data_IF_040534651143
#
_entry.id   IF_040534651143
#
_cell.length_a   1.000
_cell.length_b   1.000
_cell.length_c   1.000
_cell.angle_alpha   90.00
_cell.angle_beta   90.00
_cell.angle_gamma   90.00
#
_symmetry.space_group_name_H-M   'P 1'
#
loop_
_entity.id
_entity.type
_entity.pdbx_description
1 polymer ?
#
# COMPACT_ATOMS: atom_id res chain seq x y z
N UNK A 1 -12.66 -8.84 51.79
CA UNK A 1 -11.60 -8.32 52.40
C UNK A 1 -10.60 -6.98 51.75
N UNK A 2 -10.86 -5.65 52.57
CA UNK A 2 -10.19 -4.38 51.58
C UNK A 2 -9.41 -4.68 51.30
N UNK A 3 -8.63 -4.10 50.69
CA UNK A 3 -7.33 -3.44 50.44
C UNK A 3 -7.22 -3.04 48.37
N UNK A 4 -7.19 -1.19 48.15
CA UNK A 4 -6.48 -0.47 49.04
C UNK A 4 -5.07 0.09 48.26
N UNK A 5 -5.46 0.44 46.97
CA UNK A 5 -4.37 1.40 46.28
C UNK A 5 -4.96 2.89 46.55
N UNK A 6 -4.40 3.92 46.99
CA UNK A 6 -4.26 5.12 47.01
C UNK A 6 -3.54 5.37 45.52
N UNK A 7 -3.77 6.21 44.55
CA UNK A 7 -3.44 7.38 44.89
C UNK A 7 -2.40 8.29 44.57
N UNK A 8 -2.12 8.32 43.32
CA UNK A 8 -0.79 8.82 42.91
C UNK A 8 -1.26 10.06 42.08
N UNK A 9 -1.05 11.75 42.90
CA UNK A 9 -1.30 12.49 41.97
C UNK A 9 -0.04 13.20 41.09
N UNK A 10 -0.63 13.70 39.85
CA UNK A 10 0.45 14.33 38.57
C UNK A 10 0.30 15.70 39.35
N UNK A 11 1.59 15.97 39.25
CA UNK A 11 1.95 17.51 39.28
C UNK A 11 2.12 17.52 38.50
N UNK A 12 2.16 19.04 37.69
CA UNK A 12 2.65 19.46 36.37
C UNK A 12 3.73 20.12 36.37
N UNK A 13 4.72 19.55 35.98
CA UNK A 13 6.18 20.16 35.08
C UNK A 13 6.39 20.71 34.46
N UNK A 14 7.25 21.95 34.27
CA UNK A 14 7.61 23.38 33.87
C UNK A 14 7.84 22.78 32.29
N UNK A 15 7.48 23.39 31.55
CA UNK A 15 7.85 23.71 30.18
C UNK A 15 9.43 24.19 30.05
N UNK A 16 10.15 24.14 29.47
CA UNK A 16 11.70 24.52 28.94
C UNK A 16 11.28 25.75 28.38
N UNK A 17 12.03 27.14 27.91
CA UNK A 17 12.01 28.22 27.28
C UNK A 17 12.94 28.39 26.07
N UNK A 18 12.23 29.37 24.88
CA UNK A 18 12.88 30.06 24.22
C UNK A 18 14.15 29.47 23.62
N UNK A 19 14.06 29.33 22.05
CA UNK A 19 15.14 29.03 21.53
C UNK A 19 15.26 30.01 19.89
N UNK A 20 15.24 30.94 19.93
CA UNK A 20 16.15 31.82 18.99
C UNK A 20 15.47 32.06 17.71
N UNK A 21 15.08 33.38 17.00
CA UNK A 21 15.13 33.69 15.57
C UNK A 21 15.45 33.06 14.40
N UNK A 22 14.83 32.96 13.52
CA UNK A 22 14.93 32.55 12.31
C UNK A 22 15.62 33.96 11.52
N UNK A 23 16.62 33.72 10.73
CA UNK A 23 17.22 34.78 10.01
C UNK A 23 16.32 34.84 8.92
N UNK A 24 16.75 36.10 7.80
CA UNK A 24 15.41 36.48 6.74
C UNK A 24 16.39 35.96 5.60
N UNK A 25 15.43 35.46 4.63
CA UNK A 25 15.23 36.09 3.22
C UNK A 25 16.70 35.68 2.46
N UNK A 26 16.65 34.70 1.75
CA UNK A 26 17.67 35.30 0.72
C UNK A 26 16.55 35.38 -0.83
N UNK A 27 16.47 36.17 -1.07
CA UNK A 27 15.68 35.88 -2.66
C UNK A 27 16.95 35.80 -3.81
N UNK A 28 16.43 34.84 -4.77
CA UNK A 28 17.57 34.79 -5.68
C UNK A 28 17.21 36.10 -6.59
N UNK A 29 18.73 36.63 -7.61
CA UNK A 29 18.47 37.60 -8.02
C UNK A 29 18.48 37.75 -9.52
N UNK A 30 17.84 38.54 -10.52
CA UNK A 30 17.06 38.18 -11.96
C UNK A 30 18.14 37.97 -13.01
N UNK A 31 18.21 37.31 -14.09
CA UNK A 31 19.14 36.56 -15.00
C UNK A 31 19.18 38.18 -15.80
N UNK A 32 20.13 38.04 -16.66
CA UNK A 32 20.34 39.78 -17.52
C UNK A 32 19.65 39.33 -18.93
N UNK A 33 18.76 40.46 -19.33
CA UNK A 33 18.34 40.25 -20.70
C UNK A 33 19.66 40.05 -21.95
N UNK A 34 19.65 38.82 -22.92
CA UNK A 34 20.09 38.92 -24.30
C UNK A 34 19.47 39.48 -24.93
N UNK A 35 20.22 40.90 -25.85
CA UNK A 35 19.67 41.51 -26.93
C UNK A 35 19.20 40.35 -28.30
N UNK A 36 17.75 40.86 -29.35
CA UNK A 36 17.94 40.29 -30.32
C UNK A 36 18.50 40.31 -31.58
N UNK A 37 18.30 39.42 -32.26
CA UNK A 37 18.44 39.11 -33.27
C UNK A 37 17.97 39.56 -35.29
N UNK A 38 18.47 40.52 -35.89
CA UNK A 38 17.70 40.71 -37.26
C UNK A 38 17.95 39.93 -38.25
N UNK A 39 17.03 39.31 -39.07
CA UNK A 39 17.49 38.97 -40.47
C UNK A 39 17.14 37.63 -41.35
N UNK A 40 15.87 38.00 -42.11
CA UNK A 40 15.69 37.30 -42.52
C UNK A 40 15.47 37.64 -43.58
N UNK A 41 16.66 36.40 -44.49
CA UNK A 41 16.34 36.52 -46.13
C UNK A 41 16.81 35.36 -46.66
N UNK A 42 16.11 34.79 -47.63
CA UNK A 42 15.93 33.61 -48.57
C UNK A 42 16.57 34.48 -49.79
N UNK A 43 17.57 34.20 -50.49
CA UNK A 43 16.95 32.70 -51.99
C UNK A 43 18.01 32.28 -52.36
N UNK A 44 18.07 31.43 -53.65
CA UNK A 44 16.69 30.88 -54.04
C UNK A 44 17.29 28.94 -54.95
N UNK A 45 16.41 28.45 -54.88
CA UNK A 45 16.89 26.61 -55.20
C UNK A 45 18.29 26.49 -56.75
N UNK A 46 18.62 25.88 -56.47
CA UNK A 46 19.03 24.98 -58.05
C UNK A 46 19.38 23.26 -57.16
N UNK A 47 18.92 22.70 -58.13
CA UNK A 47 18.72 21.12 -57.98
C UNK A 47 20.23 20.03 -58.17
N UNK A 48 20.20 19.06 -57.33
CA UNK A 48 20.96 18.10 -57.81
C UNK A 48 20.59 16.50 -57.16
N UNK A 49 20.15 16.04 -57.91
CA UNK A 49 19.44 14.22 -57.28
C UNK A 49 21.27 13.64 -56.80
N UNK A 50 20.89 13.19 -55.51
CA UNK A 50 21.53 12.02 -55.02
C UNK A 50 20.97 11.08 -54.06
N UNK A 51 20.01 10.31 -53.96
CA UNK A 51 19.26 9.02 -53.18
C UNK A 51 20.48 8.86 -51.86
N UNK A 52 20.84 9.67 -51.05
CA UNK A 52 21.23 8.99 -49.86
C UNK A 52 20.14 8.62 -48.89
N UNK A 53 20.40 6.77 -48.84
CA UNK A 53 19.33 6.21 -48.40
C UNK A 53 19.55 6.56 -46.59
N UNK A 54 18.75 6.52 -45.82
CA UNK A 54 18.64 7.16 -44.67
C UNK A 54 18.45 5.70 -43.72
N UNK A 55 19.43 5.63 -42.67
CA UNK A 55 18.94 4.48 -41.96
C UNK A 55 17.62 4.10 -41.45
N UNK A 56 17.08 3.14 -41.31
CA UNK A 56 15.65 3.11 -40.92
C UNK A 56 15.72 3.65 -39.42
N UNK A 57 14.38 4.39 -39.25
CA UNK A 57 14.28 5.24 -38.50
C UNK A 57 14.08 4.00 -37.02
N UNK A 58 14.67 4.37 -36.06
CA UNK A 58 14.19 3.26 -34.73
C UNK A 58 12.66 3.72 -34.26
N UNK A 59 11.91 2.47 -34.08
CA UNK A 59 11.03 2.43 -33.55
C UNK A 59 10.50 3.92 -32.81
N UNK A 60 9.56 4.67 -33.34
CA UNK A 60 9.46 5.81 -32.64
C UNK A 60 8.99 5.78 -31.22
N UNK A 61 9.99 5.53 -29.94
CA UNK A 61 9.58 5.43 -28.10
C UNK A 61 8.83 6.25 -28.16
N UNK A 62 7.59 5.51 -28.13
CA UNK A 62 6.02 5.95 -27.45
C UNK A 62 5.94 7.64 -27.05
N UNK A 63 5.74 8.38 -27.01
CA UNK A 63 6.11 9.82 -26.42
C UNK A 63 5.31 9.13 -25.16
N UNK A 64 6.14 9.20 -24.20
CA UNK A 64 5.69 9.44 -22.48
C UNK A 64 4.31 10.37 -22.63
N UNK A 65 3.38 9.76 -22.17
CA UNK A 65 2.05 11.10 -21.94
C UNK A 65 2.55 12.04 -20.83
N UNK A 66 2.78 13.02 -20.75
CA UNK A 66 2.72 13.96 -19.63
C UNK A 66 1.87 13.09 -18.54
N UNK A 67 2.46 13.05 -17.33
CA UNK A 67 0.94 13.31 -16.28
C UNK A 67 0.40 13.96 -15.90
N UNK A 68 -1.02 13.74 -15.90
CA UNK A 68 -2.26 14.49 -15.91
C UNK A 68 -2.45 14.73 -14.60
N UNK A 69 -2.26 15.98 -14.39
CA UNK A 69 -3.17 16.82 -12.90
C UNK A 69 -4.70 16.06 -13.30
N UNK A 70 -5.28 15.49 -12.34
CA UNK A 70 -6.44 15.44 -12.06
C UNK A 70 -7.02 16.34 -11.08
N UNK A 71 -7.76 17.35 -11.47
CA UNK A 71 -8.50 18.80 -10.84
C UNK A 71 -9.58 18.38 -10.01
N UNK A 72 -10.21 17.15 -10.05
CA UNK A 72 -11.28 16.52 -8.95
C UNK A 72 -11.03 16.73 -8.01
N UNK A 73 -12.14 16.78 -6.55
CA UNK A 73 -11.62 16.99 -4.86
C UNK A 73 -11.19 15.16 -4.81
N UNK A 74 -10.47 15.63 -4.36
CA UNK A 74 -10.13 14.09 -3.63
C UNK A 74 -10.30 13.77 -1.70
N UNK A 75 -10.43 13.11 -1.37
CA UNK A 75 -10.31 13.25 0.23
C UNK A 75 -9.25 12.20 0.72
N UNK A 76 -8.71 12.46 2.41
CA UNK A 76 -8.28 11.44 3.49
C UNK A 76 -8.67 11.35 4.25
N UNK A 77 -8.53 10.37 5.06
CA UNK A 77 -9.25 10.26 6.31
C UNK A 77 -9.75 11.32 7.00
N UNK A 78 -9.23 12.11 7.55
CA UNK A 78 -9.32 13.55 7.99
C UNK A 78 -10.31 14.40 7.81
N UNK A 79 -10.84 14.37 6.32
CA UNK A 79 -11.53 15.04 6.12
C UNK A 79 -13.24 14.78 5.93
N UNK A 80 -13.34 13.28 6.39
CA UNK A 80 -14.58 12.97 6.67
C UNK A 80 -14.82 12.48 8.33
N UNK A 81 -16.33 12.72 8.46
CA UNK A 81 -17.03 11.59 9.48
C UNK A 81 -18.14 11.33 9.19
N UNK A 82 -18.00 10.14 10.40
CA UNK A 82 -19.35 9.29 9.76
C UNK A 82 -20.53 9.41 11.03
N UNK A 83 -21.38 10.07 10.05
CA UNK A 83 -22.66 10.47 10.34
C UNK A 83 -23.67 9.33 10.90
N UNK A 84 -23.82 9.58 12.45
CA UNK A 84 -24.94 8.25 13.12
C UNK A 84 -25.71 8.24 12.70
N UNK A 85 -26.57 6.83 12.88
CA UNK A 85 -27.48 6.56 12.58
C UNK A 85 -28.18 5.44 13.32
N UNK A 86 -29.82 5.60 13.83
CA UNK A 86 -30.44 4.62 14.53
C UNK A 86 -29.80 3.11 15.03
N UNK A 87 -29.86 3.12 16.20
CA UNK A 87 -29.50 1.30 16.05
C UNK A 87 -30.42 0.55 16.79
N UNK A 88 -30.74 -0.42 16.77
CA UNK A 88 -31.08 -1.49 17.96
C UNK A 88 -29.88 -2.08 18.83
N UNK A 89 -28.58 -1.89 18.83
CA UNK A 89 -28.17 -2.34 20.07
C UNK A 89 -27.71 -1.37 20.77
N UNK A 90 -27.41 -2.12 22.10
CA UNK A 90 -27.29 -1.71 23.68
C UNK A 90 -26.11 -1.42 24.08
N UNK A 91 -25.28 -2.61 23.23
CA UNK A 91 -23.90 -1.91 24.33
C UNK A 91 -22.97 -2.60 22.96
N UNK A 92 -21.58 -1.69 22.88
CA UNK A 92 -20.36 -2.16 22.05
C UNK A 92 -20.22 -3.19 22.06
N UNK A 93 -20.19 -4.27 23.25
CA UNK A 93 -20.09 -5.66 23.34
C UNK A 93 -20.31 -6.56 22.39
N UNK A 94 -21.77 -5.62 21.60
CA UNK A 94 -22.70 -6.90 21.23
C UNK A 94 -22.47 -6.59 19.48
N UNK A 95 -21.13 -5.90 19.46
CA UNK A 95 -21.04 -5.76 17.50
C UNK A 95 -19.73 -7.31 17.14
N UNK A 96 -19.92 -7.79 16.50
CA UNK A 96 -19.02 -8.94 15.84
C UNK A 96 -18.11 -8.18 15.06
N UNK A 97 -17.39 -8.35 14.73
CA UNK A 97 -15.97 -7.83 14.10
C UNK A 97 -15.69 -8.62 13.44
N UNK A 98 -15.46 -10.06 13.24
CA UNK A 98 -15.59 -11.25 12.53
C UNK A 98 -16.39 -10.85 11.14
N UNK A 99 -15.34 -11.39 10.16
CA UNK A 99 -15.90 -11.60 8.60
C UNK A 99 -15.23 -13.01 7.84
N UNK A 100 -16.36 -13.44 7.16
CA UNK A 100 -15.80 -14.20 6.26
C UNK A 100 -15.93 -13.84 4.85
N UNK A 101 -14.75 -14.80 4.20
CA UNK A 101 -14.42 -13.92 3.02
C UNK A 101 -14.18 -15.34 1.64
N UNK A 102 -14.81 -15.32 0.78
CA UNK A 102 -14.49 -16.24 -0.20
C UNK A 102 -13.36 -15.71 -1.24
N UNK A 103 -12.57 -16.01 -1.57
CA UNK A 103 -11.83 -15.12 -2.19
C UNK A 103 -11.69 -15.93 -3.94
N UNK A 104 -12.01 -14.95 -4.95
CA UNK A 104 -12.62 -15.11 -6.15
C UNK A 104 -11.34 -15.92 -7.04
N UNK A 105 -9.82 -15.85 -6.89
CA UNK A 105 -9.00 -16.51 -7.66
C UNK A 105 -8.66 -17.89 -7.15
N UNK A 106 -8.10 -17.76 -5.61
CA UNK A 106 -7.68 -18.87 -4.44
C UNK A 106 -8.88 -19.61 -4.65
N UNK A 107 -10.17 -19.29 -4.25
CA UNK A 107 -11.40 -19.58 -3.97
C UNK A 107 -11.58 -20.24 -2.54
N UNK A 108 -10.41 -20.24 -2.01
CA UNK A 108 -10.18 -20.17 -0.23
C UNK A 108 -11.21 -19.48 0.48
N UNK A 109 -11.50 -19.82 1.37
CA UNK A 109 -12.10 -19.14 2.36
C UNK A 109 -11.32 -18.40 3.44
N UNK A 110 -11.89 -17.48 4.29
CA UNK A 110 -10.75 -16.76 5.55
C UNK A 110 -11.90 -16.57 6.61
N UNK A 111 -12.00 -16.42 7.59
CA UNK A 111 -12.90 -15.75 8.69
C UNK A 111 -11.93 -15.60 9.95
N UNK A 112 -12.72 -14.48 10.49
CA UNK A 112 -11.18 -13.18 11.28
C UNK A 112 -11.61 -11.92 11.84
N UNK A 113 -10.62 -11.51 12.11
CA UNK A 113 -11.11 -9.85 11.93
C UNK A 113 -10.18 -9.43 11.30
N UNK A 114 -10.68 -8.24 10.47
CA UNK A 114 -9.77 -8.06 8.86
C UNK A 114 -9.07 -6.58 9.28
N UNK A 115 -8.42 -6.83 10.02
CA UNK A 115 -7.09 -6.24 10.26
C UNK A 115 -5.88 -7.28 10.07
N UNK A 116 -4.90 -6.35 9.26
CA UNK A 116 -3.36 -6.69 9.03
C UNK A 116 -1.78 -6.18 9.35
N UNK A 117 -1.33 -6.86 9.78
CA UNK A 117 -0.17 -6.33 10.08
C UNK A 117 0.52 -5.89 8.74
N UNK A 118 1.15 -4.88 8.60
CA UNK A 118 2.26 -4.10 8.16
C UNK A 118 3.31 -5.40 7.83
N UNK A 119 3.78 -5.68 6.81
CA UNK A 119 5.32 -6.24 6.34
C UNK A 119 6.50 -5.46 6.07
N UNK A 120 6.29 -4.97 7.23
CA UNK A 120 7.59 -4.18 7.57
C UNK A 120 8.21 -5.34 8.47
N UNK A 121 10.11 -4.47 8.32
CA UNK A 121 10.81 -5.11 9.17
C UNK A 121 10.77 -5.07 10.90
N UNK A 122 10.18 -3.81 10.95
CA UNK A 122 9.45 -3.24 12.78
C UNK A 122 8.35 -3.82 13.14
N UNK A 123 7.43 -4.26 12.06
CA UNK A 123 5.99 -4.71 12.92
C UNK A 123 5.65 -6.22 12.38
N UNK A 124 5.48 -6.57 11.12
CA UNK A 124 5.29 -7.85 10.51
C UNK A 124 6.26 -9.00 10.78
N UNK A 125 6.48 -9.12 12.26
CA UNK A 125 7.76 -9.56 12.96
C UNK A 125 6.74 -11.43 13.47
N UNK A 126 7.47 -12.04 13.53
CA UNK A 126 7.04 -13.33 14.51
C UNK A 126 6.35 -13.37 15.25
N UNK A 127 6.70 -12.68 16.42
CA UNK A 127 6.07 -12.32 17.80
C UNK A 127 4.34 -11.45 17.34
N UNK A 128 4.73 -10.55 16.71
CA UNK A 128 3.44 -10.03 16.74
C UNK A 128 2.70 -10.71 16.19
N UNK A 129 3.27 -11.77 14.75
CA UNK A 129 1.81 -12.66 14.73
C UNK A 129 1.24 -13.61 15.76
N UNK A 130 1.91 -14.13 16.71
CA UNK A 130 1.96 -14.67 17.90
C UNK A 130 0.63 -14.08 18.86
N UNK A 131 0.97 -12.95 18.72
CA UNK A 131 -0.11 -11.98 19.57
C UNK A 131 -1.42 -11.97 18.71
N UNK A 132 -1.06 -11.58 17.39
CA UNK A 132 -2.21 -10.92 16.94
C UNK A 132 -3.16 -12.16 16.24
N UNK A 133 -2.84 -13.41 16.16
CA UNK A 133 -3.40 -14.67 16.05
C UNK A 133 -4.07 -14.82 16.87
N UNK A 134 -3.98 -14.65 18.21
CA UNK A 134 -5.29 -14.82 19.43
C UNK A 134 -6.14 -13.94 18.90
N UNK A 135 -6.44 -13.02 18.33
CA UNK A 135 -7.73 -12.08 18.01
C UNK A 135 -7.84 -12.46 16.54
N UNK A 136 -7.03 -13.69 16.19
CA UNK A 136 -8.08 -13.60 14.67
C UNK A 136 -7.30 -12.99 13.83
N UNK A 137 -6.41 -11.65 13.53
CA UNK A 137 -6.19 -10.91 12.82
C UNK A 137 -5.20 -11.69 12.36
N UNK A 138 -4.77 -11.09 10.72
CA UNK A 138 -4.00 -11.50 9.83
C UNK A 138 -2.69 -10.96 9.55
N UNK A 139 -1.36 -11.54 9.93
CA UNK A 139 -0.03 -10.65 9.96
C UNK A 139 0.67 -11.04 8.32
N UNK A 140 0.79 -9.74 8.13
CA UNK A 140 1.93 -10.17 6.52
C UNK A 140 3.47 -10.00 7.37
N UNK A 141 4.01 -11.41 7.18
CA UNK A 141 5.49 -11.61 7.93
C UNK A 141 6.49 -10.55 6.38
N UNK A 142 7.38 -9.97 7.35
CA UNK A 142 8.46 -9.35 6.64
C UNK A 142 9.07 -9.85 5.51
N UNK A 143 10.12 -9.73 4.75
CA UNK A 143 10.98 -11.06 4.07
C UNK A 143 12.21 -10.97 4.02
N UNK A 144 12.39 -10.67 4.99
CA UNK A 144 14.03 -10.58 5.98
C UNK A 144 14.35 -11.89 6.49
N UNK A 145 13.58 -12.49 6.99
CA UNK A 145 13.43 -13.72 7.75
C UNK A 145 14.02 -14.83 6.66
N UNK A 146 15.15 -16.13 7.20
CA UNK A 146 15.47 -17.31 6.68
C UNK A 146 14.27 -18.22 6.42
N UNK A 147 14.66 -19.65 5.68
CA UNK A 147 13.82 -20.48 5.47
C UNK A 147 13.83 -21.54 6.97
N UNK A 148 15.14 -21.03 7.78
CA UNK A 148 14.80 -22.04 8.76
C UNK A 148 14.37 -21.15 9.92
N UNK A 149 13.81 -19.90 10.21
CA UNK A 149 13.32 -18.93 10.92
C UNK A 149 12.10 -19.36 10.57
N UNK A 150 11.50 -19.88 9.73
CA UNK A 150 10.27 -20.02 9.47
C UNK A 150 10.08 -21.41 9.45
N UNK A 151 11.14 -22.21 9.38
CA UNK A 151 10.63 -23.57 10.04
C UNK A 151 10.93 -23.69 11.61
N UNK A 152 11.12 -23.30 12.09
CA UNK A 152 11.29 -22.97 13.20
C UNK A 152 10.36 -22.54 14.22
N UNK A 153 9.78 -21.31 13.86
CA UNK A 153 8.16 -20.39 14.26
C UNK A 153 7.00 -21.49 13.46
N UNK A 154 7.52 -22.49 12.64
CA UNK A 154 5.92 -23.40 12.11
C UNK A 154 6.17 -24.30 12.97
N UNK A 155 7.11 -24.81 13.89
CA UNK A 155 7.16 -25.99 15.00
C UNK A 155 6.51 -25.30 16.12
N UNK A 156 7.25 -24.09 16.35
CA UNK A 156 6.60 -23.65 17.26
C UNK A 156 5.51 -23.03 17.57
N UNK A 157 4.93 -22.25 16.71
CA UNK A 157 3.68 -21.82 16.94
C UNK A 157 2.61 -22.43 15.50
N UNK A 158 2.20 -23.61 15.50
CA UNK A 158 1.82 -24.33 14.47
C UNK A 158 0.10 -23.29 14.58
N UNK A 159 -0.87 -23.15 15.62
CA UNK A 159 -2.10 -22.27 15.15
C UNK A 159 -1.93 -20.95 14.69
N UNK A 160 -0.84 -20.36 14.81
CA UNK A 160 -0.80 -18.99 13.84
C UNK A 160 -0.54 -19.36 12.14
N UNK A 161 -0.12 -20.14 11.71
CA UNK A 161 0.10 -20.30 10.48
C UNK A 161 -1.41 -20.14 9.61
N UNK A 162 -2.21 -20.47 9.92
CA UNK A 162 -3.43 -19.91 9.39
C UNK A 162 -3.88 -18.42 9.07
N UNK A 163 -3.10 -17.40 9.84
CA UNK A 163 -3.70 -16.09 9.78
C UNK A 163 -2.05 -15.16 10.23
N UNK A 164 -1.15 -16.30 8.80
CA UNK A 164 -0.16 -15.33 8.58
C UNK A 164 0.21 -15.59 6.75
N UNK A 165 0.93 -14.09 6.53
CA UNK A 165 1.15 -14.54 4.86
C UNK A 165 3.03 -14.63 4.42
N UNK A 166 3.36 -15.07 3.84
CA UNK A 166 4.67 -14.91 3.33
C UNK A 166 4.69 -13.54 2.32
N UNK A 167 5.41 -12.84 2.49
CA UNK A 167 5.99 -11.81 1.71
C UNK A 167 7.16 -11.84 0.91
N UNK A 168 6.78 -10.74 -0.53
CA UNK A 168 7.94 -11.21 -1.59
C UNK A 168 8.05 -9.63 -2.33
N UNK A 169 8.89 -9.28 -3.23
CA UNK A 169 8.81 -9.05 -3.84
C UNK A 169 8.78 -8.86 -5.72
N UNK A 170 9.03 -8.54 -6.71
CA UNK A 170 9.39 -9.21 -7.96
C UNK A 170 10.52 -9.49 -8.40
N UNK A 171 11.20 -9.26 -7.75
CA UNK A 171 12.77 -10.01 -7.40
C UNK A 171 12.60 -12.23 -8.01
N UNK A 172 13.70 -12.64 -8.82
CA UNK A 172 14.12 -13.57 -8.97
C UNK A 172 14.23 -14.58 -7.59
N UNK A 173 15.10 -13.94 -6.96
CA UNK A 173 15.59 -14.44 -5.56
C UNK A 173 14.60 -14.30 -4.21
N UNK A 174 13.75 -13.37 -4.33
CA UNK A 174 12.40 -13.16 -3.68
C UNK A 174 11.69 -14.01 -4.00
N UNK A 175 11.36 -14.91 -5.37
CA UNK A 175 10.19 -15.90 -6.04
C UNK A 175 11.05 -17.06 -5.40
N UNK A 176 12.20 -17.47 -5.57
CA UNK A 176 12.53 -18.59 -4.91
C UNK A 176 12.64 -18.60 -3.41
N UNK A 177 13.05 -17.97 -2.74
CA UNK A 177 12.69 -17.60 -1.56
C UNK A 177 11.77 -18.02 -0.80
N UNK A 178 10.51 -17.04 -1.41
CA UNK A 178 8.94 -17.35 -0.96
C UNK A 178 8.48 -18.66 -1.25
N UNK A 179 8.83 -19.71 -2.71
CA UNK A 179 8.33 -20.53 -2.67
C UNK A 179 8.94 -21.69 -2.01
N UNK A 180 10.54 -21.39 -1.20
CA UNK A 180 11.05 -22.97 -0.68
C UNK A 180 10.05 -22.08 0.85
N UNK A 181 9.91 -21.50 1.04
CA UNK A 181 8.96 -20.80 2.40
C UNK A 181 7.77 -21.98 2.39
N UNK A 182 7.20 -21.38 1.53
CA UNK A 182 5.61 -22.17 1.00
C UNK A 182 5.79 -23.52 0.92
N UNK A 183 7.08 -24.06 0.23
CA UNK A 183 6.97 -25.89 -0.03
C UNK A 183 7.48 -26.09 1.34
N UNK A 184 8.31 -25.65 2.30
CA UNK A 184 8.24 -26.31 3.76
C UNK A 184 7.28 -26.11 4.43
N UNK A 185 6.32 -24.76 4.30
CA UNK A 185 5.19 -24.44 5.52
C UNK A 185 4.26 -24.47 4.60
N UNK A 186 3.62 -25.85 3.99
CA UNK A 186 1.73 -25.44 3.67
C UNK A 186 0.70 -25.68 4.02
N UNK A 187 1.11 -25.20 5.52
CA UNK A 187 -0.03 -24.34 5.79
C UNK A 187 -0.28 -22.73 6.08
N UNK A 188 0.67 -22.21 5.70
CA UNK A 188 0.91 -20.97 5.08
C UNK A 188 -0.23 -20.97 3.58
N UNK A 189 -1.72 -20.17 3.88
CA UNK A 189 -1.97 -20.30 2.96
C UNK A 189 -2.30 -18.74 2.19
N UNK A 190 -1.32 -17.61 2.73
CA UNK A 190 -1.62 -16.31 1.90
C UNK A 190 0.00 -15.84 1.86
N UNK A 191 0.07 -15.03 0.40
CA UNK A 191 1.07 -14.72 -0.23
C UNK A 191 0.69 -12.86 -0.35
N UNK A 192 1.67 -12.26 0.18
CA UNK A 192 1.71 -10.45 0.16
C UNK A 192 3.03 -10.41 -1.18
N UNK A 193 2.22 -10.12 -1.55
CA UNK A 193 3.41 -9.18 -3.33
C UNK A 193 3.08 -7.74 -3.16
N UNK A 194 4.80 -7.24 -2.58
CA UNK A 194 4.68 -6.28 -2.43
C UNK A 194 5.80 -5.67 -3.02
N UNK A 195 5.38 -4.33 -3.91
CA UNK A 195 6.07 -3.52 -4.55
C UNK A 195 5.89 -1.80 -4.42
N UNK A 196 6.84 -1.08 -4.56
CA UNK A 196 6.43 0.41 -4.55
C UNK A 196 5.37 0.76 -5.66
N UNK A 197 5.36 0.56 -6.49
CA UNK A 197 4.67 0.49 -8.14
C UNK A 197 4.35 -0.50 -9.05
N UNK A 198 3.44 -0.84 -8.32
CA UNK A 198 1.70 -2.15 -8.91
C UNK A 198 1.71 -1.51 -10.14
N UNK A 199 1.69 -0.33 -10.45
CA UNK A 199 1.32 0.01 -12.37
C UNK A 199 2.63 -0.57 -13.33
N UNK A 200 3.40 -1.15 -12.68
CA UNK A 200 4.53 -2.41 -13.81
C UNK A 200 3.92 -3.34 -14.31
N UNK A 201 3.98 -3.27 -15.85
CA UNK A 201 3.46 -4.85 -16.37
C UNK A 201 4.39 -6.03 -15.98
N UNK A 202 5.62 -5.30 -15.66
CA UNK A 202 6.45 -6.41 -15.09
C UNK A 202 5.61 -6.96 -13.70
N UNK A 203 5.27 -6.15 -12.34
CA UNK A 203 4.36 -6.77 -11.73
C UNK A 203 3.45 -7.59 -11.81
N UNK A 204 2.60 -7.19 -12.83
CA UNK A 204 1.53 -8.01 -13.59
C UNK A 204 1.71 -8.93 -13.98
N UNK A 205 2.82 -9.42 -14.51
CA UNK A 205 2.94 -10.89 -15.25
C UNK A 205 3.93 -11.30 -13.96
N UNK A 206 4.41 -10.96 -13.26
CA UNK A 206 5.11 -11.68 -11.70
C UNK A 206 3.33 -11.93 -11.35
N UNK A 207 2.62 -11.62 -10.70
CA UNK A 207 1.10 -11.58 -10.09
C UNK A 207 0.76 -13.19 -11.17
N UNK A 208 0.92 -12.93 -12.50
CA UNK A 208 0.31 -14.11 -12.99
C UNK A 208 1.16 -15.40 -12.80
N UNK A 209 2.29 -15.39 -13.21
CA UNK A 209 3.59 -16.43 -12.44
C UNK A 209 3.28 -17.01 -11.32
N UNK A 210 3.02 -16.23 -9.81
CA UNK A 210 2.89 -16.61 -8.92
C UNK A 210 1.47 -17.26 -9.07
N UNK A 211 0.70 -16.92 -9.33
CA UNK A 211 -0.58 -18.20 -9.49
C UNK A 211 -0.80 -18.59 -9.88
N UNK A 212 -0.09 -18.89 -11.55
CA UNK A 212 0.55 -19.85 -11.72
C UNK A 212 1.56 -21.64 -11.07
N UNK A 213 2.00 -20.59 -10.57
CA UNK A 213 2.97 -21.48 -9.45
C UNK A 213 2.49 -21.99 -8.25
N UNK A 214 1.49 -21.36 -7.64
CA UNK A 214 0.56 -21.61 -6.02
C UNK A 214 -1.05 -21.20 -6.55
N UNK A 215 -1.61 -22.13 -7.30
CA UNK A 215 -3.07 -21.78 -7.72
C UNK A 215 -4.22 -21.68 -6.05
N UNK A 216 -3.91 -22.65 -5.56
CA UNK A 216 -4.37 -22.73 -3.91
C UNK A 216 -4.61 -21.51 -3.16
N UNK A 217 -3.23 -20.74 -3.50
CA UNK A 217 -2.63 -19.87 -2.03
C UNK A 217 -3.84 -18.19 -2.38
N UNK A 218 -3.83 -17.70 -1.43
CA UNK A 218 -4.37 -16.70 -1.54
C UNK A 218 -3.44 -15.48 -1.62
N UNK A 219 -3.54 -14.80 -2.92
CA UNK A 219 -2.77 -13.40 -3.12
C UNK A 219 -2.88 -12.04 -2.80
N UNK A 220 -2.39 -11.04 -1.87
CA UNK A 220 -2.36 -10.11 -2.19
C UNK A 220 -1.23 -9.56 -2.97
N UNK A 221 -1.55 -8.46 -3.28
CA UNK A 221 -0.58 -7.72 -4.03
C UNK A 221 -0.71 -6.24 -4.49
N UNK A 222 0.27 -5.90 -4.55
CA UNK A 222 0.19 -3.87 -4.58
C UNK A 222 1.42 -3.63 -4.64
N UNK A 223 1.41 -1.96 -4.40
CA UNK A 223 0.61 -1.19 -4.18
C UNK A 223 -0.15 -0.34 -5.36
N UNK A 224 -1.28 -0.04 -5.69
CA UNK A 224 -2.03 0.66 -6.43
C UNK A 224 -2.92 1.37 -5.68
N UNK A 225 -3.46 2.68 -6.52
CA UNK A 225 -4.43 3.63 -6.05
C UNK A 225 -5.69 4.18 -6.63
N UNK A 226 -5.86 3.14 -8.50
CA UNK A 226 -7.10 3.64 -8.98
C UNK A 226 -7.51 1.92 -9.53
N UNK A 227 -8.85 2.44 -9.94
CA UNK A 227 -9.88 1.14 -9.99
C UNK A 227 -9.15 0.45 -11.19
N UNK A 228 -9.09 0.60 -11.74
CA UNK A 228 -8.14 0.10 -13.84
C UNK A 228 -7.10 -0.59 -13.16
N UNK A 229 -6.16 -0.74 -12.54
CA UNK A 229 -5.21 -1.42 -12.08
C UNK A 229 -5.18 -2.18 -11.09
N UNK A 230 -6.63 -1.83 -10.33
CA UNK A 230 -6.97 -3.36 -9.36
C UNK A 230 -8.00 -4.39 -10.15
N UNK A 231 -8.53 -3.74 -11.32
CA UNK A 231 -9.31 -5.07 -11.87
C UNK A 231 -8.32 -5.29 -12.96
N UNK A 232 -6.92 -5.11 -13.40
CA UNK A 232 -5.94 -5.54 -13.85
C UNK A 232 -5.24 -6.86 -13.17
N UNK A 233 -5.06 -6.16 -11.65
CA UNK A 233 -4.33 -7.24 -10.91
C UNK A 233 -5.16 -8.22 -10.49
N UNK A 234 -6.79 -8.59 -10.36
CA UNK A 234 -7.68 -9.27 -10.19
C UNK A 234 -7.62 -9.93 -11.16
N UNK A 235 -7.73 -9.89 -12.14
CA UNK A 235 -7.98 -10.30 -13.49
C UNK A 235 -6.68 -11.35 -13.97
N UNK A 236 -5.50 -11.10 -13.37
CA UNK A 236 -4.09 -11.94 -13.47
C UNK A 236 -3.50 -12.75 -12.35
N UNK A 237 -4.99 -12.79 -11.38
CA UNK A 237 -4.64 -13.89 -10.45
C UNK A 237 -4.57 -13.26 -8.64
N UNK A 238 -4.64 -11.89 -8.55
CA UNK A 238 -4.68 -11.54 -7.27
C UNK A 238 -6.05 -12.01 -6.85
N UNK A 239 -6.11 -12.24 -5.69
CA UNK A 239 -7.43 -12.40 -4.63
C UNK A 239 -7.71 -11.01 -4.35
N UNK A 240 -6.47 -9.91 -3.43
CA UNK A 240 -6.99 -8.95 -2.68
C UNK A 240 -5.55 -8.06 -2.90
N UNK A 241 -6.05 -6.44 -3.22
CA UNK A 241 -5.34 -5.87 -3.93
C UNK A 241 -5.06 -4.36 -3.01
N UNK A 242 -3.69 -4.54 -2.48
CA UNK A 242 -3.38 -3.65 -1.69
C UNK A 242 -3.45 -1.83 -2.12
N UNK A 243 -4.26 -1.14 -1.43
CA UNK A 243 -4.65 -0.12 -1.93
C UNK A 243 -3.74 0.98 -1.08
N UNK A 244 -3.02 2.12 -1.74
CA UNK A 244 -2.01 3.20 -1.24
C UNK A 244 -0.79 3.71 -1.67
N UNK A 245 -0.36 4.49 -2.58
CA UNK A 245 0.82 4.94 -2.71
C UNK A 245 1.01 6.22 -1.78
N UNK A 246 2.29 6.81 -1.12
CA UNK A 246 2.54 7.28 -0.19
C UNK A 246 1.97 8.18 0.93
N UNK A 247 0.65 7.39 1.66
CA UNK A 247 -0.03 7.91 2.79
C UNK A 247 0.44 7.09 3.70
N UNK A 248 1.78 6.49 3.60
CA UNK A 248 2.12 5.67 5.26
C UNK A 248 3.00 6.64 5.86
N UNK A 249 2.97 7.03 6.96
CA UNK A 249 3.76 8.06 7.91
C UNK A 249 5.04 7.83 7.88
N UNK A 250 5.76 7.38 7.16
CA UNK A 250 7.21 7.38 7.35
C UNK A 250 7.80 7.48 5.76
N UNK A 251 6.80 7.34 5.07
CA UNK A 251 6.52 7.75 3.51
C UNK A 251 6.95 8.90 3.18
N UNK A 252 7.88 8.97 2.55
CA UNK A 252 8.42 10.38 1.63
C UNK A 252 8.36 10.38 -0.19
N UNK A 253 7.49 9.46 -0.39
CA UNK A 253 7.35 9.25 -1.93
C UNK A 253 6.29 10.31 -2.62
N UNK A 254 5.56 10.84 -1.98
CA UNK A 254 4.54 12.26 -2.25
C UNK A 254 5.53 13.54 -1.95
N UNK A 255 6.14 13.53 -1.39
CA UNK A 255 7.45 14.52 -0.90
C UNK A 255 8.36 14.89 -1.98
N UNK A 256 8.97 13.23 -2.13
CA UNK A 256 10.28 13.04 -3.09
C UNK A 256 9.58 13.49 -4.40
N UNK A 257 8.69 12.91 -5.02
CA UNK A 257 8.21 12.37 -6.16
C UNK A 257 7.06 12.82 -6.98
N UNK A 258 6.51 13.70 -6.00
CA UNK A 258 4.67 14.32 -6.05
C UNK A 258 3.74 13.12 -6.57
N UNK A 259 3.92 12.25 -6.66
CA UNK A 259 3.32 10.80 -6.71
C UNK A 259 2.73 10.36 -5.54
N UNK A 260 1.26 10.19 -5.76
CA UNK A 260 0.37 9.36 -4.93
C UNK A 260 -1.03 10.02 -4.59
N UNK A 261 -1.77 9.44 -3.76
CA UNK A 261 -3.71 9.04 -4.06
C UNK A 261 -3.48 10.03 -2.20
N UNK A 262 -4.94 10.49 -2.52
CA UNK A 262 -5.91 10.91 -1.21
C UNK A 262 -6.27 9.62 -0.81
N UNK A 263 -6.25 9.14 0.24
CA UNK A 263 -6.22 7.58 0.70
C UNK A 263 -7.62 6.91 1.00
N UNK A 264 -8.53 8.32 1.00
CA UNK A 264 -9.98 7.82 1.44
C UNK A 264 -11.07 7.45 0.18
N UNK A 265 -10.23 8.61 -0.90
CA UNK A 265 -10.60 8.72 -2.13
C UNK A 265 -10.29 7.34 -3.29
N UNK A 266 -9.25 7.23 -2.83
CA UNK A 266 -8.50 5.26 -3.35
C UNK A 266 -8.85 4.56 -2.76
N UNK A 267 -9.57 4.43 -1.61
CA UNK A 267 -10.33 3.15 -1.16
C UNK A 267 -11.94 3.20 -1.46
N UNK A 268 -12.13 4.01 -1.79
CA UNK A 268 -13.54 3.92 -2.49
C UNK A 268 -13.47 3.81 -4.07
N UNK A 269 -12.74 4.22 -4.72
CA UNK A 269 -12.39 4.11 -5.98
C UNK A 269 -12.12 2.56 -6.42
N UNK A 270 -11.38 1.92 -5.83
CA UNK A 270 -10.56 0.19 -5.87
C UNK A 270 -11.28 -0.26 -5.09
N UNK A 271 -11.92 -0.25 -4.16
CA UNK A 271 -13.26 -0.85 -3.66
C UNK A 271 -14.33 -1.46 -4.28
N UNK A 272 -14.79 -0.12 -5.37
CA UNK A 272 -16.08 -0.33 -6.26
C UNK A 272 -15.41 -1.02 -7.45
N UNK A 273 -13.89 -1.03 -8.15
CA UNK A 273 -13.82 -1.82 -9.03
C UNK A 273 -13.46 -3.33 -8.33
N UNK A 274 -12.93 -3.45 -7.30
CA UNK A 274 -12.15 -4.90 -6.82
C UNK A 274 -14.25 -5.81 -6.85
N UNK A 275 -15.01 -5.14 -5.77
CA UNK A 275 -15.94 -5.68 -5.57
C UNK A 275 -16.75 -5.97 -6.78
N UNK A 276 -16.42 -5.11 -7.89
CA UNK A 276 -17.54 -5.56 -9.40
C UNK A 276 -16.82 -6.84 -9.75
N UNK A 277 -15.98 -7.04 -9.38
CA UNK A 277 -14.91 -8.29 -9.97
C UNK A 277 -15.30 -9.61 -8.86
N UNK A 278 -15.66 -9.57 -7.81
CA UNK A 278 -15.68 -10.13 -6.77
C UNK A 278 -14.27 -10.44 -5.93
N UNK A 279 -13.31 -9.81 -6.13
CA UNK A 279 -11.81 -9.38 -5.67
C UNK A 279 -11.95 -8.41 -4.03
N UNK A 280 -11.23 -8.54 -3.65
CA UNK A 280 -11.44 -7.64 -2.14
C UNK A 280 -9.80 -6.63 -2.37
N UNK A 281 -10.19 -5.67 -1.69
CA UNK A 281 -9.40 -4.42 -1.12
C UNK A 281 -8.83 -4.55 0.46
N UNK A 282 -7.35 -4.31 0.07
CA UNK A 282 -6.81 -3.97 1.41
C UNK A 282 -6.38 -2.25 1.70
N UNK A 283 -7.11 -1.43 2.57
CA UNK A 283 -6.18 -0.24 2.58
C UNK A 283 -4.94 -0.37 3.52
N UNK A 284 -3.95 -0.20 2.23
CA UNK A 284 -2.43 0.18 3.03
C UNK A 284 -2.06 1.88 3.14
N UNK A 285 -1.97 2.13 4.16
CA UNK A 285 -1.23 3.46 5.05
C UNK A 285 -1.56 3.47 6.01
N UNK A 286 -1.11 4.69 6.36
CA UNK A 286 -1.03 5.29 7.98
C UNK A 286 -2.50 5.35 8.36
N UNK A 287 -3.00 4.60 9.41
CA UNK A 287 -4.48 5.39 9.96
C UNK A 287 -4.10 5.61 11.67
N UNK A 288 -4.78 6.83 11.71
CA UNK A 288 -5.00 6.81 12.72
C UNK A 288 -6.23 7.14 13.66
N UNK A 289 -7.11 6.92 12.99
CA UNK A 289 -8.64 6.80 13.20
C UNK A 289 -9.29 7.91 12.27
N UNK A 290 -10.72 8.10 12.45
CA UNK A 290 -11.27 9.30 11.09
C UNK A 290 -11.13 10.38 11.83
N UNK A 291 -10.94 11.42 11.64
CA UNK A 291 -10.91 12.40 12.30
C UNK A 291 -9.92 12.98 13.00
N UNK A 292 -8.61 12.21 13.27
CA UNK A 292 -7.68 12.40 13.94
C UNK A 292 -6.35 12.86 13.09
N UNK A 293 -6.17 13.77 13.42
CA UNK A 293 -4.77 14.94 12.53
C UNK A 293 -3.58 14.59 12.46
N UNK A 294 -3.02 14.50 11.36
CA UNK A 294 -1.88 14.25 10.94
C UNK A 294 0.01 13.94 11.72
N UNK A 295 -0.44 15.14 12.47
CA UNK A 295 0.14 15.32 13.62
C UNK A 295 0.42 14.25 14.60
N UNK A 296 1.16 13.35 15.52
CA UNK A 296 1.62 12.39 16.27
C UNK A 296 2.10 10.87 16.16
N UNK A 297 2.87 10.65 17.42
CA UNK A 297 4.03 10.03 17.61
C UNK A 297 3.69 8.58 16.37
N UNK A 298 4.40 8.21 15.71
CA UNK A 298 4.73 7.11 14.44
C UNK A 298 4.66 5.46 15.25
N UNK A 299 3.85 5.36 16.38
CA UNK A 299 3.85 4.50 17.28
C UNK A 299 2.69 3.26 16.54
N UNK A 300 1.62 3.97 16.14
CA UNK A 300 0.37 2.94 15.89
C UNK A 300 0.35 2.92 14.47
N UNK A 301 1.44 3.13 13.68
CA UNK A 301 1.53 2.55 11.94
C UNK A 301 1.17 1.33 11.65
N UNK A 302 0.94 0.24 12.68
CA UNK A 302 1.18 -1.30 12.18
C UNK A 302 -0.08 -1.86 11.85
N UNK A 303 -1.19 -1.13 12.08
CA UNK A 303 -2.31 -1.55 11.35
C UNK A 303 -2.72 -1.08 10.84
N UNK A 304 -3.13 -1.86 9.28
CA UNK A 304 -3.80 -1.84 8.47
C UNK A 304 -4.87 -2.34 8.33
N UNK A 305 -5.99 -1.10 8.32
CA UNK A 305 -7.48 -1.32 8.41
C UNK A 305 -7.45 -2.47 7.02
N UNK A 306 -8.00 -3.21 6.75
CA UNK A 306 -8.60 -4.39 5.87
C UNK A 306 -9.99 -3.28 6.09
N UNK A 307 -10.03 -1.70 5.54
CA UNK A 307 -11.20 -1.01 4.98
C UNK A 307 -11.82 -2.21 3.71
N UNK A 308 -12.82 -2.91 4.25
CA UNK A 308 -13.52 -3.35 3.74
C UNK A 308 -14.72 -2.41 3.84
N UNK A 309 -14.61 -1.17 3.67
CA UNK A 309 -16.11 -0.07 3.68
C UNK A 309 -16.43 -0.57 1.70
N UNK A 310 -17.63 -0.65 2.50
CA UNK A 310 -18.27 -1.67 1.79
C UNK A 310 -18.21 -2.40 0.57
N UNK A 311 -18.07 -3.98 1.04
CA UNK A 311 -19.02 -4.73 0.61
C UNK A 311 -20.42 -4.52 0.98
N UNK A 312 -21.19 -3.73 -0.39
CA UNK A 312 -22.74 -4.20 -0.35
C UNK A 312 -23.04 -5.44 -0.27
N UNK A 313 -23.68 -5.98 0.89
CA UNK A 313 -24.60 -6.91 0.74
C UNK A 313 -25.38 -7.03 -0.59
#
# INVERSE_FOLDING_TARGET
VSAGLKGAAYAPGRAPAAAQQAPRSCRPAPFPHSPASPGCSRPPARAAGRSCGLPPRRPERAAGAMPRIDADLKLDFKDVLLRPKRSSLKSRAEVDLERSFTFRNSKQTYSGIPIIVANMDTVGTFEMAVVMSQHSMLTAIHKHYTLDDWKLFAANHPECLQHIAVSSGSGKNDLEKMSSILEAVPQVKFICLDVANGYSEHFVEFVKLVRARFPEHTIMAGNVVTGEMVEELILSGADIIKVGVGPGSVCTTRTKTGVGYPQLSAVIECADSAHGLKGHIISWGWWKGLGASEEGPCSLAALHLVGILWARE
#
